data_IF_462630696958
#
_entry.id   IF_462630696958
#
_cell.length_a   1.000
_cell.length_b   1.000
_cell.length_c   1.000
_cell.angle_alpha   90.00
_cell.angle_beta   90.00
_cell.angle_gamma   90.00
#
_symmetry.space_group_name_H-M   'P 1'
#
loop_
_entity.id
_entity.type
_entity.pdbx_description
1 polymer ?
#
# COMPACT_ATOMS: atom_id res chain seq x y z
N UNK A 1 15.31 -11.46 8.98
CA UNK A 1 16.40 -11.13 8.16
C UNK A 1 15.64 -11.56 6.53
N UNK A 2 14.40 -12.40 6.77
CA UNK A 2 13.75 -13.09 5.74
C UNK A 2 12.56 -11.88 5.40
N UNK A 3 12.57 -11.30 6.59
CA UNK A 3 11.20 -10.62 6.48
C UNK A 3 12.03 -8.97 6.04
N UNK A 4 12.68 -8.25 6.52
CA UNK A 4 13.44 -7.49 5.79
C UNK A 4 13.94 -7.05 4.14
N UNK A 5 14.16 -8.66 3.78
CA UNK A 5 14.35 -8.64 2.18
C UNK A 5 13.08 -9.12 1.53
N UNK A 6 11.75 -9.08 2.48
CA UNK A 6 10.73 -8.97 1.75
C UNK A 6 9.97 -7.94 1.58
N UNK A 7 10.48 -6.95 2.60
CA UNK A 7 10.13 -5.57 2.66
C UNK A 7 10.70 -4.82 1.74
N UNK A 8 12.21 -5.20 1.30
CA UNK A 8 12.47 -4.08 0.16
C UNK A 8 12.33 -4.64 -1.21
N UNK A 9 12.14 -5.94 -1.57
CA UNK A 9 11.12 -5.81 -2.07
C UNK A 9 10.09 -5.95 -2.83
N UNK A 10 9.06 -5.67 -1.51
CA UNK A 10 7.73 -4.89 -2.04
C UNK A 10 7.76 -3.17 -2.03
N UNK A 11 9.17 -3.16 -1.29
CA UNK A 11 8.99 -1.41 -1.95
C UNK A 11 9.47 -1.15 -3.19
N UNK A 12 10.68 -1.87 -3.66
CA UNK A 12 11.11 -1.70 -5.19
C UNK A 12 9.72 -1.80 -6.01
N UNK A 13 9.14 -2.71 -5.69
CA UNK A 13 8.13 -3.06 -6.76
C UNK A 13 6.71 -2.12 -6.67
N UNK A 14 6.79 -1.41 -5.92
CA UNK A 14 5.80 -0.21 -5.53
C UNK A 14 6.36 0.68 -6.14
N UNK A 15 7.96 1.40 -6.17
CA UNK A 15 8.47 2.66 -6.65
C UNK A 15 8.51 2.37 -7.87
N UNK A 16 8.93 0.93 -8.69
CA UNK A 16 8.51 0.50 -9.99
C UNK A 16 7.36 1.15 -10.58
N UNK A 17 6.02 0.36 -9.68
CA UNK A 17 4.83 0.71 -10.35
C UNK A 17 4.61 2.20 -10.61
N UNK A 18 5.07 2.83 -9.29
CA UNK A 18 4.48 4.57 -8.86
C UNK A 18 5.08 5.28 -10.04
N UNK A 19 6.80 4.78 -10.53
CA UNK A 19 7.00 5.66 -11.91
C UNK A 19 6.47 5.33 -13.43
N UNK A 20 5.59 4.10 -13.40
CA UNK A 20 5.18 4.01 -14.78
C UNK A 20 3.85 4.04 -14.29
N UNK A 21 2.95 4.82 -13.62
CA UNK A 21 1.72 4.63 -13.22
C UNK A 21 1.46 6.94 -13.84
N UNK A 22 0.74 6.84 -14.42
CA UNK A 22 0.32 8.26 -14.47
C UNK A 22 -0.12 9.07 -13.71
N UNK A 23 -0.08 10.37 -13.33
CA UNK A 23 -0.42 11.44 -12.38
C UNK A 23 -2.43 10.56 -11.97
N UNK A 24 -3.06 10.65 -13.29
CA UNK A 24 -4.50 10.40 -12.98
C UNK A 24 -4.48 8.92 -12.66
N UNK A 25 -3.36 7.70 -12.96
CA UNK A 25 -3.83 6.79 -12.05
C UNK A 25 -3.21 6.69 -10.70
N UNK A 26 -2.44 7.81 -9.90
CA UNK A 26 -1.79 7.90 -9.03
C UNK A 26 -2.96 8.52 -8.05
N UNK A 27 -3.89 9.31 -8.68
CA UNK A 27 -4.97 9.86 -7.66
C UNK A 27 -6.01 9.26 -7.48
N UNK A 28 -6.17 8.30 -8.74
CA UNK A 28 -7.14 6.78 -8.42
C UNK A 28 -6.79 5.85 -7.62
N UNK A 29 -5.72 5.47 -7.65
CA UNK A 29 -4.99 4.70 -6.83
C UNK A 29 -4.89 4.82 -5.15
N UNK A 30 -4.53 6.69 -5.03
CA UNK A 30 -5.09 7.11 -3.82
C UNK A 30 -6.57 7.25 -3.38
N UNK A 31 -7.22 7.44 -3.93
CA UNK A 31 -8.40 7.39 -3.79
C UNK A 31 -9.26 6.12 -3.72
N UNK A 32 -8.97 5.05 -4.15
CA UNK A 32 -9.25 3.78 -3.78
C UNK A 32 -8.85 2.90 -2.45
N UNK A 33 -7.84 3.59 -2.01
CA UNK A 33 -6.69 3.42 -1.02
C UNK A 33 -7.37 4.06 0.06
N UNK A 34 -8.21 5.59 0.05
CA UNK A 34 -8.86 5.58 1.26
C UNK A 34 -10.10 5.49 1.66
N UNK A 35 -10.95 4.75 0.40
CA UNK A 35 -12.29 4.27 0.57
C UNK A 35 -11.97 2.58 1.00
N UNK A 36 -10.81 2.13 0.49
CA UNK A 36 -10.61 0.83 1.81
C UNK A 36 -10.58 0.81 3.28
N UNK A 37 -9.65 2.28 3.62
CA UNK A 37 -9.20 2.90 4.98
C UNK A 37 -10.86 2.83 5.98
N UNK A 38 -11.44 3.50 4.40
CA UNK A 38 -12.93 4.15 5.18
C UNK A 38 -13.90 2.71 5.74
N UNK A 39 -13.46 1.93 4.56
CA UNK A 39 -14.61 0.47 4.61
C UNK A 39 -14.29 -0.01 6.27
N UNK A 40 -12.97 -0.18 6.21
CA UNK A 40 -12.48 -1.12 7.41
C UNK A 40 -12.66 -0.46 8.55
N UNK A 41 -12.83 0.99 8.40
CA UNK A 41 -12.94 1.64 9.61
C UNK A 41 -14.37 1.36 10.17
N UNK A 42 -15.43 1.61 8.98
CA UNK A 42 -16.57 0.94 9.67
C UNK A 42 -17.10 0.19 10.40
N UNK A 43 -15.96 -1.14 9.43
CA UNK A 43 -16.60 -2.77 9.84
C UNK A 43 -15.71 -3.00 11.56
N UNK A 44 -14.66 -1.84 11.76
CA UNK A 44 -13.60 -2.69 12.58
C UNK A 44 -12.94 -1.49 13.91
N UNK A 45 -13.83 -0.10 13.88
CA UNK A 45 -12.95 0.78 14.09
C UNK A 45 -12.47 1.51 13.59
N UNK A 46 -11.65 2.85 14.18
CA UNK A 46 -11.08 4.10 13.55
C UNK A 46 -9.48 3.19 13.76
N UNK A 47 -8.80 3.82 12.60
CA UNK A 47 -7.19 3.53 13.10
C UNK A 47 -6.67 4.44 13.36
N UNK A 48 -5.65 4.52 14.49
CA UNK A 48 -5.40 5.70 15.05
C UNK A 48 -3.91 5.90 14.55
N UNK A 49 -4.21 6.96 13.72
CA UNK A 49 -3.36 7.37 12.28
C UNK A 49 -1.77 7.85 13.04
N UNK A 50 -1.65 8.36 14.37
CA UNK A 50 -0.84 8.66 15.38
C UNK A 50 -0.10 7.20 15.22
N UNK A 51 -0.93 6.21 15.84
CA UNK A 51 0.05 5.06 15.74
C UNK A 51 0.98 4.62 14.53
N UNK A 52 0.69 4.59 13.50
CA UNK A 52 0.75 4.25 12.23
C UNK A 52 1.50 5.20 11.83
N UNK A 53 1.67 6.59 12.22
CA UNK A 53 3.01 7.13 11.80
C UNK A 53 4.32 7.04 13.06
N UNK A 54 4.18 6.76 13.89
CA UNK A 54 4.98 6.69 14.84
C UNK A 54 5.92 5.38 14.55
N UNK A 55 5.20 4.08 13.77
CA UNK A 55 5.81 2.65 13.39
C UNK A 55 6.53 3.26 12.09
N UNK A 56 6.86 4.72 11.11
CA UNK A 56 6.90 4.86 10.27
C UNK A 56 8.54 5.34 10.75
N UNK A 57 8.87 5.78 12.26
CA UNK A 57 9.89 6.62 12.56
C UNK A 57 10.80 5.67 13.82
N UNK A 58 10.62 4.21 13.30
CA UNK A 58 11.04 3.24 13.90
C UNK A 58 12.61 3.85 13.33
N UNK A 59 13.53 3.28 13.62
CA UNK A 59 14.78 3.33 13.46
C UNK A 59 15.15 1.79 13.06
N UNK A 60 14.85 0.72 13.95
CA UNK A 60 15.11 -0.37 13.84
C UNK A 60 13.42 -1.25 14.12
N UNK A 61 12.79 -1.16 12.75
CA UNK A 61 11.63 -2.14 13.19
C UNK A 61 11.78 -3.58 13.49
N UNK A 62 11.25 -3.96 14.50
CA UNK A 62 10.74 -5.52 14.89
C UNK A 62 9.76 -6.12 14.38
N UNK A 63 9.86 -7.17 14.44
CA UNK A 63 8.44 -8.35 13.31
C UNK A 63 7.12 -7.41 13.07
N UNK A 64 6.51 -7.13 13.83
CA UNK A 64 5.23 -6.90 14.00
C UNK A 64 5.39 -5.77 13.31
N UNK A 65 6.11 -4.74 13.37
CA UNK A 65 6.75 -3.17 12.54
C UNK A 65 6.62 -3.84 11.11
N UNK A 66 7.54 -4.73 10.61
CA UNK A 66 7.75 -5.09 9.56
C UNK A 66 6.72 -5.84 8.75
N UNK A 67 6.44 -6.79 9.17
CA UNK A 67 5.00 -7.40 8.45
C UNK A 67 3.82 -5.95 8.34
N UNK A 68 3.73 -5.65 9.42
CA UNK A 68 2.67 -4.27 9.28
C UNK A 68 3.30 -3.63 7.59
N UNK A 69 4.65 -3.02 7.68
CA UNK A 69 5.14 -2.55 6.19
C UNK A 69 4.98 -3.49 4.91
N UNK A 70 5.27 -4.35 5.10
CA UNK A 70 4.95 -5.42 4.05
C UNK A 70 3.80 -5.19 3.46
N UNK A 71 2.87 -5.32 4.44
CA UNK A 71 1.22 -5.94 4.13
C UNK A 71 0.24 -4.19 4.14
N UNK A 72 1.10 -3.39 4.10
CA UNK A 72 0.66 -1.73 3.69
C UNK A 72 1.26 -1.99 1.98
N UNK A 73 2.37 -2.44 1.60
CA UNK A 73 3.32 -2.34 0.72
C UNK A 73 2.19 -3.26 -0.52
N UNK A 74 2.02 -4.10 0.29
CA UNK A 74 1.30 -5.51 -0.79
C UNK A 74 -0.27 -4.65 -1.14
N UNK A 75 -0.56 -4.14 -0.27
CA UNK A 75 -1.84 -3.21 -0.23
C UNK A 75 -1.84 -2.41 -1.28
N UNK A 76 -0.74 -1.54 -1.51
CA UNK A 76 -0.48 -0.59 -2.36
C UNK A 76 0.11 -0.92 -3.59
N UNK A 77 0.41 -2.13 -4.11
CA UNK A 77 0.77 -2.83 -5.59
C UNK A 77 -0.77 -3.41 -5.90
N UNK A 78 -1.61 -3.83 -4.86
CA UNK A 78 -2.78 -4.42 -5.31
C UNK A 78 -3.03 -3.60 -6.31
N UNK A 79 -3.69 -2.27 -5.09
CA UNK A 79 -4.13 -1.46 -6.10
C UNK A 79 -3.66 -0.57 -7.09
N UNK A 80 -2.55 -0.51 -7.46
CA UNK A 80 -1.62 -0.02 -8.36
C UNK A 80 -1.38 -1.03 -9.50
N UNK A 81 -1.55 -2.31 -9.89
CA UNK A 81 -1.54 -3.04 -10.28
C UNK A 81 -3.08 -2.95 -11.19
N UNK A 82 -4.90 -2.82 -10.42
CA UNK A 82 -5.30 -2.91 -11.01
C UNK A 82 -5.63 -1.53 -11.36
N UNK A 83 -5.17 -0.14 -11.15
CA UNK A 83 -5.66 0.91 -11.78
C UNK A 83 -4.99 1.11 -13.17
N UNK A 84 -3.40 0.80 -13.30
CA UNK A 84 -2.30 0.54 -13.98
C UNK A 84 -2.74 -0.23 -15.36
N UNK A 85 -3.30 -2.17 -14.77
CA UNK A 85 -3.45 -2.70 -15.63
C UNK A 85 -5.10 -2.34 -16.16
N UNK A 86 -5.92 -2.17 -15.94
CA UNK A 86 -7.19 -1.62 -15.84
C UNK A 86 -6.99 -0.87 -17.27
N UNK A 87 -5.98 -0.61 -18.01
CA UNK A 87 -6.25 0.79 -19.48
C UNK A 87 -6.15 -0.32 -20.63
N UNK A 88 -6.76 -2.02 -20.28
CA UNK A 88 -6.85 -3.10 -21.34
C UNK A 88 -7.99 -3.91 -21.13
N UNK A 89 -8.68 -3.48 -20.08
CA UNK A 89 -9.87 -4.48 -20.05
C UNK A 89 -11.32 -3.58 -20.69
N UNK A 90 -11.55 -3.75 -21.93
CA UNK A 90 -12.91 -3.09 -22.52
C UNK A 90 -13.85 -4.20 -22.36
N UNK A 91 -14.63 -4.10 -21.16
CA UNK A 91 -16.08 -5.20 -20.48
C UNK A 91 -16.33 -5.78 -21.83
N UNK A 92 -16.64 -6.96 -22.38
CA UNK A 92 -17.21 -7.19 -23.13
C UNK A 92 -18.71 -8.14 -22.47
#
# INVERSE_FOLDING_TARGET
MAEMSTFDQTYELADMLMEKATKEQLAECARLLALNLAHHQINHGEVPVDQTLALLRVFEPDKEHLDLLIDGMVNLIGVLLNVCGGSGQTKH
#
